data_IF_977987237465
#
_entry.id   IF_977987237465
#
_cell.length_a   1.000
_cell.length_b   1.000
_cell.length_c   1.000
_cell.angle_alpha   90.00
_cell.angle_beta   90.00
_cell.angle_gamma   90.00
#
_symmetry.space_group_name_H-M   'P 1'
#
loop_
_entity.id
_entity.type
_entity.pdbx_description
1 polymer ?
#
# COMPACT_ATOMS: atom_id res chain seq x y z
N UNK A 1 -22.53 -14.57 -1.14
CA UNK A 1 -21.55 -13.38 -1.04
C UNK A 1 -20.79 -12.61 -2.28
N UNK A 2 -20.74 -11.29 -2.27
CA UNK A 2 -20.00 -11.14 -3.41
C UNK A 2 -18.55 -10.99 -3.38
N UNK A 3 -17.86 -11.66 -3.83
CA UNK A 3 -16.61 -11.44 -3.82
C UNK A 3 -15.50 -10.10 -4.09
N UNK A 4 -15.52 -9.16 -2.73
CA UNK A 4 -15.12 -7.92 -2.99
C UNK A 4 -13.59 -7.42 -3.43
N UNK A 5 -14.03 -6.83 -4.75
CA UNK A 5 -12.78 -6.72 -5.41
C UNK A 5 -12.46 -4.76 -5.67
N UNK A 6 -11.35 -4.80 -4.29
CA UNK A 6 -11.15 -3.92 -3.78
C UNK A 6 -10.98 -2.67 -4.72
N UNK A 7 -9.66 -2.52 -5.41
CA UNK A 7 -9.65 -1.73 -6.42
C UNK A 7 -11.04 -1.16 -7.42
N UNK A 8 -11.43 -1.82 -7.88
CA UNK A 8 -12.22 -1.88 -8.85
C UNK A 8 -13.92 -1.45 -7.88
N UNK A 9 -13.92 -1.78 -6.75
CA UNK A 9 -15.24 -1.50 -5.94
C UNK A 9 -14.85 -0.09 -5.20
N UNK A 10 -13.79 0.70 -5.86
CA UNK A 10 -13.47 2.11 -4.96
C UNK A 10 -13.58 2.69 -6.13
N UNK A 11 -13.31 2.54 -7.42
CA UNK A 11 -13.45 3.71 -8.60
C UNK A 11 -14.83 4.32 -8.41
N UNK A 12 -15.17 5.30 -8.78
CA UNK A 12 -16.17 6.04 -9.58
C UNK A 12 -17.28 5.33 -10.18
N UNK A 13 -18.20 5.14 -10.59
CA UNK A 13 -19.68 4.37 -10.99
C UNK A 13 -19.01 4.79 -12.62
N UNK A 14 -19.08 6.05 -13.04
CA UNK A 14 -18.09 6.39 -14.83
C UNK A 14 -17.06 5.68 -14.89
N UNK A 15 -16.50 5.53 -13.87
CA UNK A 15 -15.08 4.75 -14.70
C UNK A 15 -15.00 3.33 -14.72
N UNK A 16 -15.69 2.66 -14.51
CA UNK A 16 -15.78 1.12 -14.31
C UNK A 16 -15.38 0.40 -15.39
N UNK A 17 -16.15 1.34 -16.17
CA UNK A 17 -16.11 -0.02 -17.45
C UNK A 17 -14.62 0.63 -18.16
N UNK A 18 -14.19 1.73 -18.35
CA UNK A 18 -13.00 2.16 -19.34
C UNK A 18 -11.64 1.15 -17.94
N UNK A 19 -11.66 1.38 -16.68
CA UNK A 19 -11.03 1.12 -15.37
C UNK A 19 -11.01 -0.66 -15.58
N UNK A 20 -12.37 -1.29 -15.85
CA UNK A 20 -12.01 -2.70 -16.43
C UNK A 20 -11.34 -3.13 -17.56
N UNK A 21 -11.79 -2.51 -19.01
CA UNK A 21 -11.29 -2.55 -20.04
C UNK A 21 -9.79 -2.29 -20.23
N UNK A 22 -9.38 -1.56 -19.12
CA UNK A 22 -7.69 -0.77 -19.16
C UNK A 22 -6.90 -2.02 -18.51
N UNK A 23 -7.53 -2.14 -17.29
CA UNK A 23 -6.67 -3.49 -16.57
C UNK A 23 -6.47 -4.57 -16.92
N UNK A 24 -8.32 -5.19 -17.31
CA UNK A 24 -7.68 -6.49 -18.32
C UNK A 24 -7.06 -7.24 -19.28
N UNK A 25 -6.81 -6.00 -19.63
CA UNK A 25 -6.03 -5.86 -21.41
C UNK A 25 -4.80 -5.33 -20.60
N UNK A 26 -4.50 -4.95 -19.69
CA UNK A 26 -2.76 -4.68 -19.46
C UNK A 26 -2.68 -5.82 -18.91
N UNK A 27 -3.42 -6.76 -17.38
CA UNK A 27 -2.68 -8.07 -17.26
C UNK A 27 -3.10 -9.25 -17.49
N UNK A 28 -3.48 -9.14 -18.66
CA UNK A 28 -4.08 -10.43 -19.68
C UNK A 28 -4.74 -11.14 -18.82
N UNK A 29 -5.74 -10.94 -18.00
CA UNK A 29 -6.97 -11.54 -17.50
C UNK A 29 -7.71 -10.93 -16.90
N UNK A 30 -9.03 -11.52 -16.19
CA UNK A 30 -9.98 -10.39 -15.61
C UNK A 30 -9.41 -10.36 -14.28
N UNK A 31 -10.15 -9.33 -13.67
CA UNK A 31 -10.03 -8.69 -12.51
C UNK A 31 -10.75 -9.70 -11.50
N UNK A 32 -11.31 -10.39 -11.67
CA UNK A 32 -11.67 -11.66 -10.06
C UNK A 32 -10.80 -12.46 -10.27
N UNK A 33 -9.88 -13.45 -11.35
CA UNK A 33 -8.42 -13.76 -10.85
C UNK A 33 -7.63 -13.19 -10.80
N UNK A 34 -7.50 -11.69 -10.95
CA UNK A 34 -6.32 -10.81 -10.11
C UNK A 34 -6.42 -11.13 -8.51
N UNK A 35 -7.54 -11.34 -7.94
CA UNK A 35 -8.32 -10.76 -6.48
C UNK A 35 -7.79 -12.19 -6.00
N UNK A 36 -8.25 -13.62 -6.60
CA UNK A 36 -8.25 -14.95 -6.20
C UNK A 36 -6.74 -15.27 -5.80
N UNK A 37 -5.46 -14.19 -6.66
CA UNK A 37 -4.47 -14.67 -6.19
C UNK A 37 -4.03 -13.99 -5.26
N UNK A 38 -4.54 -13.15 -4.93
CA UNK A 38 -3.82 -11.74 -3.45
C UNK A 38 -3.24 -12.29 -2.55
N UNK A 39 -3.88 -13.61 -1.76
CA UNK A 39 -3.65 -13.83 -0.63
C UNK A 39 -2.11 -14.63 -1.02
N UNK A 40 -2.25 -15.57 -1.82
CA UNK A 40 -0.70 -16.40 -2.24
C UNK A 40 0.23 -15.59 -2.44
N UNK A 41 -0.36 -14.10 -3.29
CA UNK A 41 1.45 -13.23 -3.49
C UNK A 41 1.29 -11.93 -2.46
N UNK A 42 0.64 -12.29 -1.05
CA UNK A 42 0.84 -11.52 -0.02
C UNK A 42 2.23 -11.54 0.60
N UNK A 43 2.77 -12.89 0.75
CA UNK A 43 4.35 -13.14 1.17
C UNK A 43 4.98 -12.73 0.21
N UNK A 44 5.35 -12.69 -1.53
CA UNK A 44 6.13 -12.05 -1.78
C UNK A 44 5.73 -10.91 -1.97
N UNK A 45 4.83 -9.92 -1.57
CA UNK A 45 4.83 -8.43 -2.07
C UNK A 45 4.98 -8.00 -0.27
N UNK A 46 5.17 -8.71 0.65
CA UNK A 46 6.39 -8.15 2.12
C UNK A 46 7.35 -8.17 1.95
N UNK A 47 8.09 -9.32 1.17
CA UNK A 47 9.30 -9.39 0.98
C UNK A 47 10.17 -8.09 0.54
N UNK A 48 9.25 -7.77 -1.21
CA UNK A 48 9.80 -6.57 -1.65
C UNK A 48 9.74 -5.40 -0.51
N UNK A 49 9.43 -5.27 0.63
CA UNK A 49 9.90 -4.29 1.65
C UNK A 49 11.09 -4.43 2.45
N UNK A 50 12.22 -5.41 1.66
CA UNK A 50 13.04 -5.72 2.54
C UNK A 50 14.25 -4.71 2.57
N UNK A 51 14.40 -3.88 1.55
CA UNK A 51 15.32 -2.92 1.06
C UNK A 51 15.18 -1.95 2.09
N UNK A 52 13.83 -1.58 1.92
CA UNK A 52 13.51 -0.29 3.27
C UNK A 52 14.00 -0.85 4.75
N UNK A 53 13.44 -2.59 4.97
CA UNK A 53 14.07 -2.96 6.67
C UNK A 53 15.44 -2.68 6.45
N UNK A 54 16.37 -3.00 5.95
CA UNK A 54 17.42 -3.07 6.65
C UNK A 54 17.74 -1.65 6.38
N UNK A 55 17.23 -0.68 5.95
CA UNK A 55 17.75 0.84 5.66
C UNK A 55 17.27 1.46 7.25
N UNK A 56 16.09 1.14 7.89
CA UNK A 56 15.62 1.13 8.75
C UNK A 56 15.54 0.90 10.12
N UNK A 57 16.03 -0.55 10.02
CA UNK A 57 16.83 -1.55 10.85
C UNK A 57 18.25 -1.54 11.28
N UNK A 58 19.37 -1.98 9.94
CA UNK A 58 20.57 -1.74 9.82
C UNK A 58 21.49 -0.86 9.62
N UNK A 59 20.58 0.07 8.63
CA UNK A 59 21.64 1.63 8.75
C UNK A 59 20.91 2.43 9.98
N UNK A 60 19.58 1.82 11.05
CA UNK A 60 19.29 3.20 11.32
C UNK A 60 18.75 4.04 11.59
N UNK A 61 18.47 4.32 9.97
CA UNK A 61 18.10 5.98 9.36
C UNK A 61 16.42 5.87 9.99
N UNK A 62 16.23 7.51 10.17
CA UNK A 62 14.88 7.51 10.72
C UNK A 62 14.05 7.61 9.22
N UNK A 63 14.42 8.07 8.30
CA UNK A 63 14.15 8.09 6.78
C UNK A 63 14.30 7.44 5.95
N UNK A 64 13.98 6.94 4.24
CA UNK A 64 15.06 6.67 3.32
C UNK A 64 15.74 7.48 3.24
N UNK A 65 15.66 8.67 3.22
CA UNK A 65 16.47 9.94 2.77
C UNK A 65 17.45 9.71 3.83
N UNK A 66 18.06 8.95 4.89
CA UNK A 66 18.76 9.25 5.64
C UNK A 66 18.11 10.37 6.91
N UNK A 67 18.51 10.93 7.51
CA UNK A 67 18.04 11.96 8.95
C UNK A 67 16.75 12.75 8.69
N UNK A 68 16.68 13.14 7.33
CA UNK A 68 15.43 13.41 7.73
C UNK A 68 14.71 13.45 5.91
N UNK A 69 13.11 13.51 6.45
CA UNK A 69 12.23 12.55 5.37
C UNK A 69 12.71 13.45 4.11
N UNK A 70 12.96 12.60 2.40
CA UNK A 70 13.25 13.19 1.33
C UNK A 70 12.29 12.56 0.51
N UNK A 71 12.38 12.81 -0.70
CA UNK A 71 11.25 12.57 -2.03
C UNK A 71 11.48 10.84 -2.24
N UNK A 72 12.49 10.09 -1.38
CA UNK A 72 12.36 8.81 -1.32
C UNK A 72 10.99 8.07 -0.42
N UNK A 73 10.90 9.12 0.62
CA UNK A 73 9.95 8.84 1.82
C UNK A 73 8.81 8.88 0.70
N UNK A 74 8.45 9.93 0.88
CA UNK A 74 7.22 10.58 -0.62
C UNK A 74 6.84 10.00 -1.32
N UNK A 75 7.86 9.22 -2.28
CA UNK A 75 7.22 8.25 -3.56
C UNK A 75 6.81 6.93 -2.00
N UNK A 76 7.68 6.15 -1.49
CA UNK A 76 7.36 5.21 -1.33
C UNK A 76 5.52 5.12 -0.05
N UNK A 77 5.88 5.94 0.19
CA UNK A 77 4.91 6.66 1.14
C UNK A 77 3.73 6.60 0.31
N UNK A 78 3.82 7.45 -0.80
CA UNK A 78 2.61 7.87 -2.09
C UNK A 78 1.99 6.02 -2.28
N UNK A 79 2.91 5.24 -2.62
CA UNK A 79 2.21 4.15 -2.75
C UNK A 79 1.47 3.07 -1.57
N UNK A 80 2.32 3.68 -0.37
CA UNK A 80 1.24 2.52 1.00
C UNK A 80 -0.24 4.00 1.18
N UNK A 81 0.16 5.05 0.61
CA UNK A 81 -1.54 5.85 1.04
C UNK A 81 -2.22 5.49 0.37
N UNK A 82 -2.04 4.79 -1.46
CA UNK A 82 -2.77 4.28 -2.32
C UNK A 82 -3.47 2.85 -1.57
N UNK A 83 -2.46 2.36 -1.81
CA UNK A 83 -2.80 0.96 -0.76
C UNK A 83 -3.28 0.91 -0.19
N UNK A 84 -3.62 2.17 0.78
CA UNK A 84 -4.26 2.12 1.77
C UNK A 84 -5.62 2.68 1.61
N UNK A 85 -6.00 3.85 0.94
CA UNK A 85 -6.89 4.07 0.50
C UNK A 85 -8.55 2.75 -0.30
N UNK A 86 -7.37 1.56 -0.49
CA UNK A 86 -8.18 0.70 -1.41
C UNK A 86 -8.25 -0.51 -1.23
N UNK A 87 -6.94 -1.22 0.10
CA UNK A 87 -6.69 -2.02 0.27
C UNK A 87 -7.90 -2.71 1.42
N UNK A 88 -8.49 -3.93 1.30
CA UNK A 88 -9.72 -5.07 2.30
C UNK A 88 -8.67 -6.09 2.88
N UNK A 89 -7.56 -5.77 2.99
CA UNK A 89 -6.54 -6.93 3.69
C UNK A 89 -5.25 -6.07 4.41
N UNK A 90 -4.70 -6.47 5.35
CA UNK A 90 -3.23 -5.87 5.46
C UNK A 90 -2.17 -6.10 4.85
N UNK A 91 -1.00 -5.15 4.72
CA UNK A 91 -0.29 -5.65 4.07
C UNK A 91 0.94 -5.75 5.03
N UNK A 92 1.03 -4.70 6.03
CA UNK A 92 2.44 -5.44 7.00
C UNK A 92 1.87 -6.14 8.04
N UNK A 93 2.82 -6.23 8.81
CA UNK A 93 2.32 -7.06 9.77
C UNK A 93 2.45 -6.13 11.15
N UNK A 94 1.96 -6.30 12.26
CA UNK A 94 2.11 -5.48 13.30
C UNK A 94 3.52 -4.46 13.62
N UNK A 95 4.52 -5.63 13.60
CA UNK A 95 5.56 -5.45 14.08
C UNK A 95 6.70 -5.54 12.95
N UNK A 96 6.02 -4.65 12.13
CA UNK A 96 7.22 -4.47 10.78
C UNK A 96 7.87 -3.06 10.93
N UNK A 97 9.22 -2.69 10.99
CA UNK A 97 9.46 -1.30 11.27
C UNK A 97 9.00 -0.63 10.26
N UNK A 98 8.54 -0.62 8.57
CA UNK A 98 7.80 -0.26 7.91
C UNK A 98 6.73 1.15 8.54
N UNK A 99 6.44 0.41 9.36
CA UNK A 99 5.25 0.75 10.09
C UNK A 99 5.29 2.31 10.86
N UNK A 100 6.24 1.95 11.71
CA UNK A 100 6.59 3.15 12.76
C UNK A 100 7.31 4.23 11.59
N UNK A 101 8.03 3.78 10.21
CA UNK A 101 8.12 5.18 9.43
C UNK A 101 7.12 5.35 8.82
N UNK A 102 6.14 4.54 8.11
CA UNK A 102 5.19 4.61 7.33
C UNK A 102 4.26 6.34 8.50
N UNK A 103 3.97 5.65 9.43
CA UNK A 103 3.72 6.67 10.59
C UNK A 103 4.39 8.39 10.71
N UNK A 104 5.22 8.13 10.52
CA UNK A 104 6.03 9.65 11.06
C UNK A 104 6.02 10.50 9.66
N UNK A 105 6.34 9.54 8.25
CA UNK A 105 6.17 10.18 6.92
C UNK A 105 4.69 10.38 6.95
N UNK A 106 3.42 9.79 7.04
CA UNK A 106 2.29 10.59 7.63
C UNK A 106 1.43 12.17 8.56
N UNK A 107 2.80 12.26 9.28
CA UNK A 107 2.63 12.94 10.23
C UNK A 107 3.68 14.45 9.80
N UNK A 108 3.97 14.64 8.65
CA UNK A 108 5.09 15.49 7.81
C UNK A 108 3.59 16.54 7.28
N UNK A 109 4.06 17.35 6.84
CA UNK A 109 3.80 18.86 6.42
C UNK A 109 2.28 18.93 6.85
N UNK A 110 1.96 18.70 8.50
CA UNK A 110 1.05 19.08 9.46
C UNK A 110 0.12 17.87 9.15
N UNK A 111 0.45 16.85 8.92
CA UNK A 111 -0.37 15.53 9.04
C UNK A 111 -1.06 15.10 7.75
N UNK A 112 -0.75 15.96 6.35
CA UNK A 112 -1.20 15.55 5.23
C UNK A 112 -1.38 14.10 4.81
N UNK A 113 -0.57 13.44 5.42
CA UNK A 113 -1.01 11.73 5.24
C UNK A 113 -2.30 11.24 6.22
N UNK A 114 -2.64 11.80 6.99
CA UNK A 114 -3.87 11.88 7.31
C UNK A 114 -5.22 12.30 7.40
N UNK A 115 -5.22 13.31 6.03
CA UNK A 115 -6.92 13.69 6.31
C UNK A 115 -7.74 13.55 5.20
N UNK A 116 -7.10 12.02 4.63
CA UNK A 116 -8.01 11.13 3.48
C UNK A 116 -8.55 10.06 4.40
N UNK A 117 -9.71 9.11 3.79
CA UNK A 117 -10.13 8.12 4.78
C UNK A 117 -9.04 6.78 4.51
N UNK A 118 -8.40 6.12 5.65
CA UNK A 118 -7.57 4.75 4.61
C UNK A 118 -8.22 3.72 5.59
N UNK A 119 -7.98 2.75 5.00
CA UNK A 119 -8.59 1.31 5.46
C UNK A 119 -6.98 0.90 6.55
N UNK A 120 -6.87 -0.18 6.98
CA UNK A 120 -5.88 -0.64 7.84
C UNK A 120 -4.97 -1.46 6.90
N UNK A 121 -4.15 -0.95 6.70
CA UNK A 121 -2.58 -1.92 6.18
C UNK A 121 -1.96 -2.69 7.15
N UNK A 122 -1.98 -2.65 8.61
CA UNK A 122 -1.49 -3.45 9.34
C UNK A 122 -2.23 -4.17 9.95
N UNK A 123 -1.68 -5.70 9.75
CA UNK A 123 -2.44 -6.62 10.48
C UNK A 123 -2.40 -6.29 12.13
N UNK A 124 -3.75 -5.89 12.86
CA UNK A 124 -4.26 -6.55 13.98
C UNK A 124 -4.48 -7.42 14.49
N UNK A 125 -3.65 -8.08 15.40
CA UNK A 125 -4.34 -9.15 16.33
C UNK A 125 -5.90 -9.40 16.97
#
# INVERSE_FOLDING_TARGET
>A
MRRRRPVFDHTLPEDRDDFRASREKRFGTTLEALHERREAQRGAARERFAPLRLTLTVLKQPFLSGHEAGYADFMVAGALLWAASVATMPLLEANDPVVGWFERVRDLCGGAGRTSPTHDIVQRE
#
